data_IF_206727115778
#
_entry.id   IF_206727115778
#
_cell.length_a   1.000
_cell.length_b   1.000
_cell.length_c   1.000
_cell.angle_alpha   90.00
_cell.angle_beta   90.00
_cell.angle_gamma   90.00
#
_symmetry.space_group_name_H-M   'P 1'
#
loop_
_entity.id
_entity.type
_entity.pdbx_description
1 polymer ?
#
# COMPACT_ATOMS: atom_id res chain seq x y z
N UNK A 1 24.36 -17.88 8.01
CA UNK A 1 23.27 -16.88 7.63
C UNK A 1 22.97 -16.29 6.15
N UNK A 2 23.48 -16.64 5.24
CA UNK A 2 23.41 -16.95 3.44
C UNK A 2 22.70 -17.75 3.34
N UNK A 3 22.26 -19.01 3.88
CA UNK A 3 21.39 -19.96 3.82
C UNK A 3 19.83 -19.24 3.71
N UNK A 4 19.50 -19.04 4.98
CA UNK A 4 18.16 -18.58 4.70
C UNK A 4 17.82 -17.46 4.03
N UNK A 5 18.55 -16.69 3.57
CA UNK A 5 18.00 -15.35 2.35
C UNK A 5 17.69 -16.07 1.07
N UNK A 6 18.47 -17.11 0.76
CA UNK A 6 18.45 -17.91 -0.43
C UNK A 6 16.91 -18.48 -0.47
N UNK A 7 16.42 -18.73 0.85
CA UNK A 7 15.08 -19.89 0.78
C UNK A 7 14.16 -18.72 0.47
N UNK A 8 14.32 -17.39 0.98
CA UNK A 8 12.78 -16.35 1.03
C UNK A 8 13.10 -15.77 -0.33
N UNK A 9 14.37 -15.80 -1.55
CA UNK A 9 14.43 -15.20 -2.64
C UNK A 9 13.77 -16.07 -3.60
N UNK A 10 14.22 -17.85 -3.68
CA UNK A 10 13.55 -19.14 -4.01
C UNK A 10 12.31 -18.93 -3.43
N UNK A 11 11.78 -18.49 -2.40
CA UNK A 11 10.12 -18.60 -2.27
C UNK A 11 9.57 -17.95 -3.20
N UNK A 12 10.03 -16.74 -3.11
CA UNK A 12 9.51 -15.80 -4.00
C UNK A 12 9.63 -15.44 -5.48
N UNK A 13 10.29 -16.52 -6.18
CA UNK A 13 11.08 -16.85 -7.31
C UNK A 13 9.77 -17.96 -7.81
N UNK A 14 9.72 -18.92 -6.60
CA UNK A 14 8.39 -19.95 -6.76
C UNK A 14 7.04 -19.19 -6.89
N UNK A 15 6.74 -18.43 -6.17
CA UNK A 15 5.19 -17.66 -6.26
C UNK A 15 5.19 -17.11 -7.95
N UNK A 16 5.96 -16.66 -7.71
CA UNK A 16 6.28 -15.80 -9.02
C UNK A 16 5.99 -16.67 -10.48
N UNK A 17 6.78 -17.88 -10.53
CA UNK A 17 6.89 -18.53 -11.69
C UNK A 17 6.00 -20.12 -11.84
N UNK A 18 5.36 -20.36 -10.52
CA UNK A 18 4.81 -22.04 -10.43
C UNK A 18 3.30 -21.45 -10.15
N UNK A 19 2.82 -20.20 -9.61
CA UNK A 19 1.63 -20.19 -9.46
C UNK A 19 0.57 -19.60 -10.28
N UNK A 20 -0.28 -19.33 -10.86
CA UNK A 20 -1.42 -18.87 -11.87
C UNK A 20 -0.73 -17.37 -12.49
N UNK A 21 0.41 -16.79 -11.54
CA UNK A 21 0.25 -15.58 -11.91
C UNK A 21 0.88 -14.66 -13.50
N UNK A 22 1.71 -16.15 -14.29
CA UNK A 22 1.97 -15.85 -15.40
C UNK A 22 0.37 -15.97 -16.46
N UNK A 23 -0.39 -16.81 -15.85
CA UNK A 23 -2.22 -16.48 -16.43
C UNK A 23 -2.85 -14.91 -16.01
N UNK A 24 -2.30 -14.46 -14.86
CA UNK A 24 -2.76 -13.01 -14.10
C UNK A 24 -2.13 -12.28 -14.98
N UNK A 25 -0.78 -12.09 -15.10
CA UNK A 25 0.35 -11.53 -16.16
C UNK A 25 -0.40 -11.54 -17.32
N UNK A 26 -0.30 -12.46 -17.88
CA UNK A 26 -0.74 -12.86 -19.57
C UNK A 26 -2.61 -12.42 -19.28
N UNK A 27 -3.26 -12.19 -18.94
CA UNK A 27 -4.42 -11.60 -18.40
C UNK A 27 -4.69 -10.13 -18.77
N UNK A 28 -3.36 -9.46 -17.71
CA UNK A 28 -3.41 -8.45 -17.28
C UNK A 28 -2.97 -7.85 -18.96
N UNK A 29 -2.17 -8.22 -19.02
CA UNK A 29 -1.18 -7.79 -20.81
C UNK A 29 -2.49 -7.89 -21.56
N UNK A 30 -3.40 -8.62 -21.77
CA UNK A 30 -4.42 -9.09 -22.94
C UNK A 30 -5.46 -7.96 -22.97
N UNK A 31 -5.96 -7.32 -21.24
CA UNK A 31 -6.70 -6.40 -20.97
C UNK A 31 -6.11 -5.04 -20.92
N UNK A 32 -4.81 -4.95 -21.24
CA UNK A 32 -4.04 -3.87 -21.36
C UNK A 32 -4.04 -3.45 -23.05
N UNK A 33 -3.79 -4.19 -23.85
CA UNK A 33 -3.85 -4.65 -25.41
C UNK A 33 -5.07 -4.01 -25.71
N UNK A 34 -5.81 -4.79 -25.05
CA UNK A 34 -7.67 -4.84 -25.64
C UNK A 34 -7.85 -3.18 -25.54
N UNK A 35 -7.46 -2.45 -23.61
CA UNK A 35 -8.22 -1.43 -23.54
C UNK A 35 -7.56 -0.10 -24.33
N UNK A 36 -5.59 -0.91 -25.25
CA UNK A 36 -4.99 0.57 -25.90
C UNK A 36 -5.90 0.38 -27.27
N UNK A 37 -5.57 -0.89 -27.73
CA UNK A 37 -6.28 -0.78 -29.35
C UNK A 37 -7.22 -0.95 -29.49
N UNK A 38 -8.19 -1.09 -28.81
CA UNK A 38 -9.92 -1.51 -28.54
C UNK A 38 -10.62 -0.62 -28.59
N UNK A 39 -9.96 0.68 -28.62
CA UNK A 39 -11.03 1.92 -28.23
C UNK A 39 -12.43 2.51 -28.86
N UNK A 40 -12.88 1.45 -30.16
CA UNK A 40 -13.91 1.75 -30.59
C UNK A 40 -14.93 0.80 -30.17
N UNK A 41 -14.39 -0.55 -29.74
CA UNK A 41 -15.36 -1.48 -29.86
C UNK A 41 -16.17 -1.79 -28.28
N UNK A 42 -17.39 -2.78 -28.42
CA UNK A 42 -17.90 -2.82 -27.00
C UNK A 42 -17.47 -3.72 -25.74
N UNK A 43 -16.36 -4.40 -26.06
CA UNK A 43 -15.66 -5.04 -25.58
C UNK A 43 -14.29 -4.03 -24.45
N UNK A 44 -13.84 -2.79 -25.32
CA UNK A 44 -13.21 -1.99 -24.18
C UNK A 44 -13.71 -1.35 -23.16
N UNK A 45 -15.00 -1.22 -23.48
CA UNK A 45 -16.11 -0.07 -22.57
C UNK A 45 -16.68 -1.43 -21.00
N UNK A 46 -16.69 -2.24 -21.55
CA UNK A 46 -17.00 -3.63 -20.77
C UNK A 46 -15.79 -3.48 -19.78
N UNK A 47 -14.40 -3.77 -20.45
CA UNK A 47 -13.12 -4.09 -19.47
C UNK A 47 -12.92 -2.73 -18.84
N UNK A 48 -12.82 -1.57 -19.23
CA UNK A 48 -12.89 -0.40 -18.37
C UNK A 48 -14.03 -0.16 -17.48
N UNK A 49 -14.76 -0.68 -17.70
CA UNK A 49 -15.93 -0.99 -16.33
C UNK A 49 -15.63 -1.83 -15.26
N UNK A 50 -15.55 -3.19 -15.70
CA UNK A 50 -15.30 -4.40 -14.85
C UNK A 50 -13.70 -5.05 -14.49
N UNK A 51 -13.15 -4.01 -15.20
CA UNK A 51 -11.13 -3.92 -14.33
C UNK A 51 -11.54 -3.60 -13.18
N UNK A 52 -11.49 -2.33 -13.25
CA UNK A 52 -11.63 -2.19 -11.77
C UNK A 52 -12.63 -2.30 -10.52
N UNK A 53 -13.56 -2.60 -10.41
CA UNK A 53 -14.56 -3.69 -10.09
C UNK A 53 -13.61 -5.29 -9.45
N UNK A 54 -13.15 -5.62 -11.02
CA UNK A 54 -12.53 -6.96 -10.10
C UNK A 54 -10.80 -6.63 -9.62
N UNK A 55 -10.36 -5.90 -9.65
CA UNK A 55 -9.08 -5.35 -9.08
C UNK A 55 -9.40 -5.21 -7.48
N UNK A 56 -10.04 -4.63 -7.15
CA UNK A 56 -11.25 -4.29 -6.42
C UNK A 56 -11.76 -5.25 -5.22
N UNK A 57 -12.29 -6.29 -6.01
CA UNK A 57 -12.98 -7.07 -5.03
C UNK A 57 -12.06 -8.00 -4.90
N UNK A 58 -10.94 -8.16 -5.80
CA UNK A 58 -9.48 -9.25 -5.44
C UNK A 58 -8.96 -8.49 -3.89
N UNK A 59 -8.33 -7.12 -4.44
CA UNK A 59 -7.61 -6.93 -3.43
C UNK A 59 -8.33 -6.83 -1.93
N UNK A 60 -9.45 -6.80 -1.65
CA UNK A 60 -10.53 -6.39 -0.74
C UNK A 60 -10.61 -8.22 0.02
N UNK A 61 -10.61 -9.18 -1.21
CA UNK A 61 -10.72 -10.34 -0.65
C UNK A 61 -9.61 -11.08 -0.05
N UNK A 62 -8.71 -10.34 -0.37
CA UNK A 62 -7.09 -10.15 -0.56
C UNK A 62 -6.89 -9.90 1.37
N UNK A 63 -7.38 -8.91 1.63
CA UNK A 63 -7.30 -7.99 3.14
C UNK A 63 -7.90 -8.81 3.78
N UNK A 64 -9.26 -9.52 3.50
CA UNK A 64 -10.32 -10.02 4.33
C UNK A 64 -9.81 -11.70 4.94
N UNK A 65 -8.81 -11.93 3.62
CA UNK A 65 -8.18 -13.51 3.60
C UNK A 65 -7.27 -13.32 5.08
N UNK A 66 -6.56 -12.15 4.78
CA UNK A 66 -5.21 -12.02 5.35
C UNK A 66 -5.89 -11.53 6.67
N UNK A 67 -7.00 -10.82 7.27
CA UNK A 67 -7.51 -10.48 8.29
C UNK A 67 -7.91 -11.88 9.15
N UNK A 68 -8.24 -12.60 8.41
CA UNK A 68 -9.34 -14.25 8.39
C UNK A 68 -7.73 -14.89 9.65
N UNK A 69 -6.77 -14.99 8.27
CA UNK A 69 -5.65 -16.07 8.94
C UNK A 69 -5.01 -15.32 9.88
N UNK A 70 -4.78 -14.12 9.88
CA UNK A 70 -4.00 -13.48 11.45
C UNK A 70 -5.17 -12.84 12.23
N UNK A 71 -6.70 -13.18 12.57
CA UNK A 71 -7.28 -12.92 14.01
C UNK A 71 -7.13 -13.08 15.01
N UNK A 72 -6.27 -14.18 15.45
CA UNK A 72 -5.55 -14.27 16.81
C UNK A 72 -4.42 -13.15 17.39
N UNK A 73 -4.01 -12.59 16.17
CA UNK A 73 -2.84 -11.61 16.15
C UNK A 73 -3.51 -10.36 16.39
N UNK A 74 -5.07 -10.49 16.13
CA UNK A 74 -5.40 -8.40 16.54
C UNK A 74 -4.91 -7.94 17.46
N UNK A 75 -4.54 -9.10 18.81
CA UNK A 75 -3.82 -8.16 20.02
C UNK A 75 -2.75 -7.28 18.99
N UNK A 76 -1.84 -7.68 17.92
CA UNK A 76 -1.28 -6.80 17.57
C UNK A 76 -0.93 -5.52 17.25
N UNK A 77 -2.47 -5.18 16.40
CA UNK A 77 -3.08 -4.13 16.35
C UNK A 77 -3.30 -3.39 16.84
N UNK A 78 -4.14 -3.68 17.78
CA UNK A 78 -4.34 -2.98 19.02
C UNK A 78 -3.54 -2.71 19.62
N UNK A 79 -2.49 -2.99 19.58
CA UNK A 79 -0.10 -2.55 20.78
C UNK A 79 0.21 -1.32 19.45
N UNK A 80 0.13 -1.61 18.43
CA UNK A 80 -0.02 -0.74 16.89
C UNK A 80 -0.51 0.52 17.01
N UNK A 81 -1.91 0.53 17.30
CA UNK A 81 -2.48 1.86 17.25
C UNK A 81 -2.09 2.44 18.59
N UNK A 82 -2.71 1.88 19.32
CA UNK A 82 -3.31 2.00 20.86
C UNK A 82 -2.13 2.10 21.54
N UNK A 83 -0.88 1.66 21.75
CA UNK A 83 0.50 1.84 22.74
C UNK A 83 1.57 2.19 22.13
N UNK A 84 1.34 2.32 20.59
CA UNK A 84 2.49 3.18 20.03
C UNK A 84 3.34 4.76 20.60
N UNK A 85 2.32 4.81 21.35
CA UNK A 85 2.37 6.45 21.95
C UNK A 85 2.17 7.64 21.02
N UNK A 86 1.88 9.11 21.30
CA UNK A 86 1.63 10.24 20.38
C UNK A 86 2.88 10.29 19.76
N UNK A 87 4.14 10.33 19.96
CA UNK A 87 5.45 10.33 19.28
C UNK A 87 5.04 9.61 17.70
N UNK A 88 4.71 8.40 17.99
CA UNK A 88 4.86 8.14 16.54
C UNK A 88 3.71 8.65 15.33
N UNK A 89 2.57 8.42 15.81
CA UNK A 89 1.20 9.64 15.62
C UNK A 89 2.04 10.97 15.09
N UNK A 90 2.54 11.62 15.65
CA UNK A 90 3.76 12.55 15.10
C UNK A 90 4.45 12.49 14.09
N UNK A 91 5.20 11.39 14.25
CA UNK A 91 6.23 10.68 13.41
C UNK A 91 5.97 10.63 11.82
N UNK A 92 5.11 9.99 12.00
CA UNK A 92 3.69 9.13 10.85
C UNK A 92 3.43 10.54 10.28
N UNK A 93 2.76 11.21 11.21
CA UNK A 93 2.35 12.81 10.33
C UNK A 93 3.12 13.63 9.37
N UNK A 94 4.26 13.29 10.19
CA UNK A 94 5.64 14.48 9.50
C UNK A 94 5.58 13.58 8.28
N UNK A 95 6.01 12.22 8.64
CA UNK A 95 6.38 11.32 7.12
C UNK A 95 5.29 11.78 5.98
N UNK A 96 3.99 11.85 6.66
CA UNK A 96 2.84 11.83 5.25
C UNK A 96 3.13 13.49 4.87
N UNK A 97 3.42 13.90 5.31
CA UNK A 97 3.23 15.39 4.88
C UNK A 97 4.53 15.36 4.15
N UNK A 98 5.45 14.72 4.21
CA UNK A 98 6.91 14.68 3.73
C UNK A 98 6.43 14.30 2.19
N UNK A 99 6.08 12.90 2.73
CA UNK A 99 5.94 12.09 1.20
C UNK A 99 4.85 12.97 0.27
N UNK A 100 3.85 13.61 0.91
CA UNK A 100 2.40 14.10 -0.01
C UNK A 100 3.12 15.62 -0.59
N UNK A 101 3.48 16.08 0.18
CA UNK A 101 4.91 17.74 -0.32
C UNK A 101 5.56 17.25 -1.73
N UNK A 102 6.42 16.14 -1.36
CA UNK A 102 7.38 15.99 -2.49
C UNK A 102 7.09 15.10 -3.17
N UNK A 103 5.74 14.45 -2.96
CA UNK A 103 4.94 13.57 -4.53
C UNK A 103 4.60 14.82 -5.06
N UNK A 104 4.05 15.46 -4.59
CA UNK A 104 3.53 16.54 -5.69
C UNK A 104 4.12 17.49 -6.35
N UNK A 105 5.62 17.95 -5.44
CA UNK A 105 6.64 18.72 -6.70
C UNK A 105 7.09 17.82 -7.39
N UNK A 106 7.49 17.09 -6.98
CA UNK A 106 7.75 16.01 -8.23
C UNK A 106 7.02 15.44 -9.37
N UNK A 107 5.66 15.21 -8.95
CA UNK A 107 4.60 14.83 -10.15
C UNK A 107 4.47 16.25 -10.95
N UNK A 108 4.32 17.28 -10.05
CA UNK A 108 4.01 18.93 -11.50
C UNK A 108 6.16 18.71 -11.62
N UNK A 109 6.86 18.62 -11.68
CA UNK A 109 8.35 19.04 -11.90
C UNK A 109 8.52 18.32 -13.34
N UNK A 110 7.91 16.10 -12.84
CA UNK A 110 8.86 15.55 -13.91
C UNK A 110 8.27 15.34 -15.65
N UNK A 111 8.70 15.22 -16.31
CA UNK A 111 7.97 14.58 -17.82
C UNK A 111 7.21 14.11 -17.71
N UNK A 112 6.10 13.38 -18.71
CA UNK A 112 4.97 12.65 -18.33
C UNK A 112 5.22 11.48 -18.45
N UNK A 113 6.11 10.70 -18.91
CA UNK A 113 6.77 9.06 -19.14
C UNK A 113 7.14 9.14 -17.83
N UNK A 114 7.32 9.95 -16.68
CA UNK A 114 7.07 9.50 -15.36
C UNK A 114 6.21 9.38 -14.24
N UNK A 115 5.29 10.30 -14.46
CA UNK A 115 3.43 10.07 -14.61
C UNK A 115 2.70 8.75 -14.83
N UNK A 116 3.36 8.66 -15.46
CA UNK A 116 2.88 7.18 -16.24
C UNK A 116 3.38 5.93 -14.89
N UNK A 117 1.97 4.83 -15.11
CA UNK A 117 1.89 3.96 -14.21
C UNK A 117 0.96 3.10 -15.00
N UNK A 118 0.96 1.59 -15.12
CA UNK A 118 0.30 0.57 -15.58
C UNK A 118 -1.25 0.67 -14.72
N UNK A 119 -1.17 1.43 -13.61
CA UNK A 119 -2.84 1.31 -13.04
C UNK A 119 -3.60 2.58 -13.75
N UNK A 120 -2.98 3.55 -14.61
CA UNK A 120 -3.45 4.89 -15.12
C UNK A 120 -4.30 3.95 -16.39
N UNK A 121 -3.83 2.74 -16.83
CA UNK A 121 -4.78 2.12 -17.84
C UNK A 121 -5.82 1.90 -17.90
N UNK A 122 -5.81 1.06 -16.33
CA UNK A 122 -6.80 0.47 -15.88
C UNK A 122 -8.00 0.99 -14.77
N UNK A 123 -7.61 2.56 -14.82
CA UNK A 123 -8.41 3.06 -13.32
C UNK A 123 -8.00 4.28 -13.50
N UNK A 124 -8.10 4.87 -14.63
CA UNK A 124 -7.57 6.20 -15.23
C UNK A 124 -7.01 7.04 -14.59
N UNK A 125 -7.15 8.15 -13.80
CA UNK A 125 -6.42 9.00 -12.88
C UNK A 125 -6.08 8.34 -11.54
N UNK A 126 -6.40 7.56 -10.71
CA UNK A 126 -6.34 6.88 -9.71
C UNK A 126 -4.82 6.15 -9.77
N UNK A 127 -4.11 5.80 -10.78
CA UNK A 127 -2.92 4.87 -10.62
C UNK A 127 -2.62 4.04 -9.62
N UNK A 128 -3.54 3.40 -8.11
CA UNK A 128 -2.44 2.52 -7.28
C UNK A 128 -3.94 1.74 -7.12
N UNK A 129 -3.72 0.89 -7.41
CA UNK A 129 -4.18 -0.85 -7.09
C UNK A 129 -5.40 -0.99 -5.46
N UNK A 130 -3.95 -0.16 -4.73
CA UNK A 130 -4.39 -0.75 -3.03
C UNK A 130 -5.59 -0.05 -2.78
N UNK A 131 -5.79 1.06 -3.25
CA UNK A 131 -7.08 2.21 -3.25
C UNK A 131 -8.36 1.86 -3.94
N UNK A 132 -8.37 0.66 -4.73
CA UNK A 132 -9.38 1.04 -5.73
C UNK A 132 -10.83 0.48 -4.76
N UNK A 133 -10.64 -0.33 -3.94
CA UNK A 133 -11.67 -0.58 -3.19
C UNK A 133 -12.60 0.40 -2.52
N UNK A 134 -11.93 1.87 -2.23
CA UNK A 134 -12.42 2.83 -1.89
C UNK A 134 -13.03 3.89 -2.72
N UNK A 135 -12.21 3.74 -3.84
CA UNK A 135 -12.97 4.72 -5.27
C UNK A 135 -14.25 3.30 -5.13
N UNK A 136 -14.39 2.47 -5.75
CA UNK A 136 -15.50 1.82 -6.11
C UNK A 136 -16.62 1.51 -4.92
N UNK A 137 -15.99 1.58 -3.63
CA UNK A 137 -16.77 1.90 -2.81
C UNK A 137 -17.34 3.18 -2.41
N UNK A 138 -16.72 4.39 -2.83
CA UNK A 138 -17.75 5.59 -2.88
C UNK A 138 -18.26 6.04 -4.27
N UNK A 139 -18.01 5.24 -5.83
CA UNK A 139 -18.65 5.81 -6.54
C UNK A 139 -20.15 4.91 -6.46
N UNK A 140 -19.86 3.19 -6.25
CA UNK A 140 -21.42 2.22 -5.85
C UNK A 140 -22.54 3.48 -4.17
N UNK A 141 -21.61 3.83 -3.40
CA UNK A 141 -22.38 5.08 -2.49
C UNK A 141 -23.15 5.84 -3.60
N UNK A 142 -22.34 6.39 -3.80
CA UNK A 142 -23.10 7.72 -5.30
C UNK A 142 -24.22 7.37 -6.06
N UNK A 143 -24.17 6.28 -6.57
CA UNK A 143 -24.63 5.83 -7.52
C UNK A 143 -26.09 5.03 -6.57
N UNK A 144 -25.99 4.90 -5.37
CA UNK A 144 -27.37 4.24 -4.71
C UNK A 144 -28.02 5.79 -3.85
N UNK A 145 -27.40 6.82 -3.80
CA UNK A 145 -27.56 8.17 -3.40
C UNK A 145 -28.46 8.90 -4.56
N UNK A 146 -28.32 9.04 -5.36
CA UNK A 146 -28.95 9.34 -7.04
C UNK A 146 -29.80 8.75 -7.11
N UNK A 147 -29.88 6.97 -6.96
CA UNK A 147 -31.32 6.04 -7.19
C UNK A 147 -32.05 6.34 -6.41
N UNK A 148 -31.91 7.18 -4.38
CA UNK A 148 -32.61 7.29 -3.66
C UNK A 148 -33.37 8.33 -3.28
N UNK A 149 -32.31 9.29 -3.99
CA UNK A 149 -32.84 11.24 -3.69
C UNK A 149 -32.58 11.23 -2.34
N UNK A 150 -32.51 10.72 -1.21
CA UNK A 150 -32.28 10.98 -0.38
C UNK A 150 -31.23 12.42 0.38
N UNK A 151 -31.85 12.89 1.45
CA UNK A 151 -30.88 13.79 2.25
C UNK A 151 -29.58 12.84 2.97
N UNK A 152 -29.49 11.49 2.78
CA UNK A 152 -28.35 10.57 3.06
C UNK A 152 -27.54 10.76 2.24
N UNK A 153 -25.93 10.62 3.00
CA UNK A 153 -25.48 10.20 1.92
C UNK A 153 -24.70 8.92 1.88
N UNK A 154 -25.15 7.66 1.12
CA UNK A 154 -24.85 6.37 1.10
C UNK A 154 -23.46 5.95 1.01
N UNK A 155 -22.87 6.72 0.76
CA UNK A 155 -21.11 6.72 0.48
C UNK A 155 -20.55 6.27 2.05
N UNK A 156 -21.17 6.29 3.07
CA UNK A 156 -20.78 6.15 4.57
C UNK A 156 -20.98 4.90 4.81
N UNK A 157 -21.93 4.46 4.13
CA UNK A 157 -22.21 2.84 4.33
C UNK A 157 -21.09 1.60 3.91
N UNK A 158 -21.10 1.66 2.85
CA UNK A 158 -19.74 1.39 1.55
C UNK A 158 -18.59 1.87 2.14
N UNK A 159 -18.40 3.16 2.21
CA UNK A 159 -16.44 3.54 2.76
C UNK A 159 -16.23 2.86 3.98
N UNK A 160 -17.22 3.43 5.35
CA UNK A 160 -16.65 2.70 6.17
C UNK A 160 -16.37 1.47 6.54
N UNK A 161 -17.31 0.37 6.24
CA UNK A 161 -16.61 -0.98 6.09
C UNK A 161 -15.09 -1.00 5.92
N UNK A 162 -14.88 -0.31 4.22
CA UNK A 162 -14.04 -0.65 3.70
C UNK A 162 -12.87 -0.38 4.48
N UNK A 163 -12.89 1.15 5.01
CA UNK A 163 -11.68 1.58 5.96
C UNK A 163 -11.48 1.24 7.09
N UNK A 164 -12.33 0.51 7.87
CA UNK A 164 -11.66 -0.53 8.95
C UNK A 164 -11.09 -1.27 8.67
N UNK A 165 -11.46 -2.36 7.66
CA UNK A 165 -10.83 -3.61 6.60
C UNK A 165 -9.57 -2.95 6.70
N UNK A 166 -9.30 -1.99 5.86
CA UNK A 166 -7.73 -1.43 5.65
C UNK A 166 -7.33 -1.09 7.01
N UNK A 167 -7.82 -0.44 7.97
CA UNK A 167 -7.38 0.07 8.87
C UNK A 167 -6.92 -1.66 9.78
N UNK A 168 -7.73 -2.17 9.85
CA UNK A 168 -6.81 -3.96 10.72
C UNK A 168 -6.21 -4.37 9.80
N UNK A 169 -5.99 -4.68 8.54
CA UNK A 169 -5.63 -5.36 7.80
C UNK A 169 -4.00 -4.84 7.56
N UNK A 170 -4.11 -3.56 7.00
CA UNK A 170 -2.47 -2.86 6.97
C UNK A 170 -1.60 -2.58 8.01
N UNK A 171 -1.32 -3.50 9.16
CA UNK A 171 -0.64 -3.63 10.12
C UNK A 171 0.38 -4.68 9.89
N UNK A 172 -0.52 -5.43 9.34
CA UNK A 172 -0.20 -7.31 9.00
C UNK A 172 0.92 -7.16 7.55
N UNK A 173 0.24 -6.37 6.57
CA UNK A 173 1.29 -6.22 5.37
C UNK A 173 2.05 -5.08 5.83
N UNK A 174 2.33 -3.85 6.63
CA UNK A 174 3.56 -3.51 6.86
C UNK A 174 4.50 -4.27 7.83
N UNK A 175 4.25 -5.26 8.64
CA UNK A 175 4.59 -5.93 9.32
C UNK A 175 5.60 -7.11 8.02
N UNK A 176 5.27 -7.18 6.88
CA UNK A 176 5.61 -8.52 6.31
C UNK A 176 6.79 -7.26 5.42
N UNK A 177 6.50 -6.43 5.23
CA UNK A 177 7.06 -5.39 4.49
C UNK A 177 8.56 -4.89 4.71
N UNK A 178 8.53 -4.69 6.19
CA UNK A 178 9.63 -4.14 6.90
C UNK A 178 10.42 -5.38 7.53
N UNK A 179 10.06 -6.31 7.50
CA UNK A 179 10.74 -8.12 7.44
C UNK A 179 11.52 -8.14 6.57
N UNK A 180 10.73 -7.97 5.01
CA UNK A 180 11.37 -8.22 4.17
C UNK A 180 12.40 -6.87 3.47
N UNK A 181 12.51 -5.49 3.94
CA UNK A 181 13.24 -4.22 3.47
C UNK A 181 14.03 -4.12 4.21
N UNK A 182 13.93 -4.12 5.61
CA UNK A 182 14.58 -3.67 6.81
C UNK A 182 15.70 -4.99 7.66
N UNK A 183 15.01 -6.03 7.49
CA UNK A 183 15.28 -6.97 8.83
C UNK A 183 16.69 -7.50 7.78
N UNK A 184 18.18 -7.49 8.93
CA UNK A 184 19.50 -7.95 8.76
C UNK A 184 19.89 -6.22 7.95
N UNK A 185 18.91 -5.31 7.32
CA UNK A 185 19.96 -4.33 6.74
C UNK A 185 20.35 -3.26 7.37
N UNK A 186 21.17 -3.26 7.68
CA UNK A 186 22.33 -2.07 9.43
C UNK A 186 23.18 -0.62 8.65
N UNK A 187 23.64 -1.50 7.10
CA UNK A 187 24.91 -0.21 6.85
C UNK A 187 23.91 0.82 5.83
N UNK A 188 24.22 2.22 5.95
CA UNK A 188 23.48 3.27 5.18
C UNK A 188 23.56 2.76 3.44
N UNK A 189 24.62 2.33 2.85
CA UNK A 189 24.36 1.96 1.42
C UNK A 189 22.85 1.12 1.92
N UNK A 190 23.33 0.04 2.63
CA UNK A 190 22.05 -1.18 2.38
C UNK A 190 20.64 -0.92 2.61
N UNK A 191 20.40 0.82 3.58
CA UNK A 191 19.35 1.15 4.07
C UNK A 191 18.96 1.92 2.88
N UNK A 192 19.62 2.87 1.97
CA UNK A 192 19.63 3.47 1.00
C UNK A 192 18.63 2.48 -0.43
N UNK A 193 19.36 1.50 -0.78
CA UNK A 193 19.44 0.42 -1.42
C UNK A 193 18.24 -0.37 -1.29
N UNK A 194 17.89 -1.00 -0.15
CA UNK A 194 16.38 -1.25 0.05
C UNK A 194 15.47 -0.44 0.22
N UNK A 195 15.14 0.79 0.40
CA UNK A 195 14.37 2.10 0.24
C UNK A 195 13.84 2.44 -0.81
N UNK A 196 15.07 2.09 -1.69
CA UNK A 196 14.52 2.56 -3.11
C UNK A 196 14.15 1.14 -3.67
N UNK A 197 14.70 0.11 -3.62
CA UNK A 197 13.67 -1.35 -4.14
C UNK A 197 12.40 -1.31 -3.18
N UNK A 198 12.39 -0.71 -1.66
CA UNK A 198 11.09 -0.30 -0.95
C UNK A 198 9.87 0.61 -2.40
N UNK A 199 10.20 1.58 -3.05
CA UNK A 199 9.98 2.48 -3.64
C UNK A 199 8.92 1.79 -4.99
N UNK A 200 10.09 1.18 -5.34
CA UNK A 200 9.85 0.37 -6.95
C UNK A 200 9.29 -0.94 -6.92
N UNK A 201 9.02 -1.23 -6.02
CA UNK A 201 8.19 -2.47 -5.59
C UNK A 201 6.47 -1.93 -5.80
N UNK A 202 6.33 -0.76 -5.48
CA UNK A 202 5.29 -0.20 -6.04
C UNK A 202 4.72 -0.23 -7.08
N UNK A 203 5.27 0.32 -8.53
CA UNK A 203 5.19 -0.10 -9.59
C UNK A 203 4.39 -1.36 -9.88
N UNK A 204 4.45 -2.51 -9.05
CA UNK A 204 3.35 -2.99 -8.99
C UNK A 204 1.78 -3.20 -8.64
N UNK A 205 1.61 -2.37 -8.11
CA UNK A 205 0.22 -1.66 -7.52
C UNK A 205 0.15 -0.39 -8.18
N UNK A 206 0.64 -0.50 -10.04
CA UNK A 206 -0.17 0.34 -10.95
C UNK A 206 0.30 1.80 -10.27
N UNK A 207 1.71 2.05 -9.44
CA UNK A 207 1.97 3.08 -8.81
C UNK A 207 2.63 4.08 -9.84
N UNK A 208 2.49 5.63 -10.55
CA UNK A 208 3.66 6.13 -11.10
C UNK A 208 4.75 5.85 -10.83
N UNK A 209 6.08 5.73 -11.69
CA UNK A 209 7.24 5.70 -11.68
C UNK A 209 7.85 7.08 -10.39
N UNK A 210 6.83 7.95 -10.86
CA UNK A 210 7.85 9.53 -10.13
C UNK A 210 7.46 9.15 -8.56
N UNK A 211 5.99 8.74 -8.38
CA UNK A 211 5.27 8.58 -7.27
C UNK A 211 6.16 6.92 -6.15
N UNK A 212 6.58 5.86 -7.45
CA UNK A 212 7.06 4.85 -6.67
C UNK A 212 8.65 5.87 -5.87
N UNK A 213 9.09 5.99 -6.98
CA UNK A 213 10.68 6.79 -6.29
C UNK A 213 10.34 7.82 -5.18
N UNK A 214 9.47 8.23 -5.25
CA UNK A 214 8.93 9.46 -3.34
C UNK A 214 8.70 8.09 -2.77
N UNK A 215 8.19 7.44 -2.84
CA UNK A 215 7.83 6.65 -1.58
C UNK A 215 9.29 5.84 -1.51
N UNK A 216 10.52 5.83 -1.99
CA UNK A 216 11.60 5.16 -1.64
C UNK A 216 11.89 6.35 -0.16
N UNK A 217 11.66 7.69 -0.02
CA UNK A 217 11.79 8.78 1.41
C UNK A 217 10.94 7.92 2.71
N UNK A 218 9.48 7.81 2.86
CA UNK A 218 9.31 6.79 3.45
C UNK A 218 9.85 5.93 3.89
N UNK A 219 10.31 5.05 3.00
CA UNK A 219 10.89 3.94 3.06
C UNK A 219 12.49 4.04 3.65
N UNK A 220 12.82 5.07 3.70
CA UNK A 220 14.23 5.24 4.05
C UNK A 220 13.99 6.00 5.29
N UNK A 221 12.95 6.60 6.26
CA UNK A 221 13.17 6.75 7.38
C UNK A 221 12.05 5.94 8.15
N UNK A 222 11.49 4.61 7.39
CA UNK A 222 11.06 3.78 8.50
C UNK A 222 12.65 3.01 8.83
N UNK A 223 13.87 2.58 7.64
CA UNK A 223 14.78 1.86 7.91
C UNK A 223 15.57 2.69 9.08
N UNK A 224 15.56 4.06 8.64
CA UNK A 224 16.32 4.89 10.05
C UNK A 224 15.20 4.20 11.32
N UNK A 225 14.28 4.44 11.28
CA UNK A 225 13.42 4.53 12.67
C UNK A 225 14.14 2.09 13.14
N UNK A 226 13.61 1.45 11.81
CA UNK A 226 14.41 0.12 12.50
C UNK A 226 15.86 -0.03 12.78
N UNK A 227 16.69 1.13 12.32
CA UNK A 227 18.04 0.79 12.71
C UNK A 227 17.63 1.55 13.99
N UNK A 228 17.85 2.35 14.40
CA UNK A 228 17.69 3.20 16.06
C UNK A 228 17.28 2.05 16.96
N UNK A 229 15.84 1.53 16.51
CA UNK A 229 15.41 0.83 17.51
C UNK A 229 16.33 -0.95 17.65
N UNK A 230 16.57 -1.51 16.61
CA UNK A 230 17.76 -2.37 16.73
C UNK A 230 19.25 -1.99 17.29
N UNK A 231 19.88 -0.42 17.43
CA UNK A 231 20.91 -0.46 18.36
C UNK A 231 20.99 -0.41 19.19
N UNK A 232 19.44 0.44 20.04
CA UNK A 232 19.51 0.81 21.19
C UNK A 232 18.91 -0.74 22.16
N UNK A 233 18.16 -1.67 21.43
CA UNK A 233 18.23 -3.36 22.03
C UNK A 233 19.13 -3.74 21.89
N UNK A 234 20.02 -3.99 21.04
CA UNK A 234 21.45 -4.54 20.90
C UNK A 234 21.95 -3.42 22.37
N UNK A 235 22.44 -2.35 22.44
CA UNK A 235 23.39 -1.84 23.33
C UNK A 235 22.50 -2.52 24.63
N UNK A 236 20.82 -2.76 24.93
CA UNK A 236 20.67 -2.96 26.45
C UNK A 236 21.03 -4.48 26.34
N UNK A 237 20.38 -4.68 25.61
CA UNK A 237 20.15 -6.80 26.07
C UNK A 237 21.18 -7.45 25.32
N UNK A 238 21.95 -7.00 24.70
CA UNK A 238 23.03 -7.87 23.68
C UNK A 238 22.59 -9.34 23.47
N UNK A 239 21.49 -9.03 22.85
CA UNK A 239 20.97 -9.86 21.60
C UNK A 239 20.45 -9.31 20.36
N UNK A 240 20.81 -10.10 19.61
CA UNK A 240 20.73 -10.29 18.16
C UNK A 240 19.65 -10.16 17.56
N UNK A 241 18.78 -11.19 18.11
CA UNK A 241 17.62 -11.33 17.47
C UNK A 241 16.19 -10.40 17.84
N UNK A 242 16.16 -10.41 19.73
CA UNK A 242 15.47 -9.69 20.21
C UNK A 242 15.56 -8.17 19.78
N UNK A 243 17.37 -7.44 19.26
CA UNK A 243 17.26 -6.31 18.71
C UNK A 243 16.17 -5.97 17.28
N UNK A 244 16.78 -7.45 16.52
CA UNK A 244 15.51 -7.48 15.26
C UNK A 244 13.99 -7.10 15.26
N UNK A 245 13.78 -7.84 16.03
CA UNK A 245 12.77 -8.06 16.58
C UNK A 245 12.07 -6.27 16.45
N UNK A 246 13.02 -5.89 17.81
CA UNK A 246 12.39 -4.45 18.15
C UNK A 246 12.55 -3.96 17.14
N UNK A 247 13.71 -3.59 16.06
CA UNK A 247 13.67 -2.76 14.86
C UNK A 247 12.36 -2.72 13.88
N UNK A 248 12.26 -4.38 13.22
CA UNK A 248 10.82 -4.73 12.55
C UNK A 248 9.44 -3.83 13.33
N UNK A 249 9.66 -4.22 14.55
CA UNK A 249 8.21 -3.40 15.27
C UNK A 249 7.89 -2.07 15.42
N UNK A 250 9.12 -1.52 15.96
CA UNK A 250 9.42 0.04 15.86
C UNK A 250 9.13 0.53 14.52
N UNK A 251 10.10 -0.16 13.02
CA UNK A 251 9.53 0.37 11.89
C UNK A 251 8.15 -0.08 11.48
N UNK A 252 7.12 -0.94 11.95
CA UNK A 252 5.90 -1.51 11.64
C UNK A 252 5.09 -0.90 11.81
N UNK A 253 5.20 -0.35 13.22
CA UNK A 253 4.16 0.56 14.06
C UNK A 253 4.48 2.01 13.14
N UNK A 254 5.34 2.36 12.92
CA UNK A 254 5.42 4.09 11.93
C UNK A 254 5.08 3.50 10.74
N UNK A 255 4.99 2.47 10.06
CA UNK A 255 4.46 2.14 8.57
C UNK A 255 3.15 2.34 8.72
N UNK A 256 2.39 1.23 9.64
CA UNK A 256 1.34 1.16 9.99
C UNK A 256 0.72 2.17 10.17
N UNK A 257 0.77 3.31 10.86
CA UNK A 257 0.72 4.42 11.32
C UNK A 257 0.31 5.46 10.18
N UNK A 258 1.70 5.43 9.28
CA UNK A 258 1.37 5.89 8.43
C UNK A 258 0.00 5.81 7.26
N UNK A 259 0.28 4.73 7.12
CA UNK A 259 -0.41 4.11 6.30
C UNK A 259 -2.42 4.24 6.65
N UNK A 260 -2.43 3.98 7.76
CA UNK A 260 -3.78 4.58 8.70
C UNK A 260 -4.01 6.10 8.37
N UNK A 261 -3.15 6.92 8.22
CA UNK A 261 -3.38 8.39 8.31
C UNK A 261 -3.75 8.36 6.16
N UNK A 262 -2.99 8.49 5.61
CA UNK A 262 -3.08 8.01 4.66
C UNK A 262 -4.37 7.63 3.99
N UNK A 263 -5.06 6.48 4.45
CA UNK A 263 -5.64 6.11 3.87
C UNK A 263 -7.42 6.72 4.72
N UNK A 264 -6.95 7.19 5.79
CA UNK A 264 -8.05 7.78 6.56
C UNK A 264 -8.43 9.53 5.94
N UNK A 265 -7.13 10.08 5.65
CA UNK A 265 -7.30 11.03 4.61
C UNK A 265 -7.70 10.95 3.12
N UNK A 266 -7.47 10.19 3.08
CA UNK A 266 -8.40 9.56 1.37
C UNK A 266 -9.73 9.17 1.45
N UNK A 267 -10.16 8.59 2.41
CA UNK A 267 -11.31 8.63 2.81
C UNK A 267 -11.88 10.17 3.06
N UNK A 268 -11.88 10.93 3.72
CA UNK A 268 -12.31 11.94 4.20
C UNK A 268 -11.89 12.81 2.63
N UNK A 269 -11.14 12.37 1.60
CA UNK A 269 -11.07 13.41 0.94
C UNK A 269 -12.32 13.19 -0.11
N UNK A 270 -12.62 11.59 -0.42
CA UNK A 270 -13.23 10.93 -1.16
C UNK A 270 -14.71 11.71 -0.59
N UNK A 271 -15.15 11.76 0.79
CA UNK A 271 -16.81 12.20 1.50
C UNK A 271 -16.61 13.45 1.30
N UNK A 272 -15.27 14.26 1.12
CA UNK A 272 -15.85 15.40 1.18
C UNK A 272 -15.60 16.12 -0.58
N UNK A 273 -15.31 16.16 -1.17
CA UNK A 273 -15.24 15.91 -2.63
C UNK A 273 -16.45 16.28 -3.65
N UNK A 274 -17.96 16.48 -2.93
CA UNK A 274 -18.55 16.60 -3.48
C UNK A 274 -19.38 18.27 -2.81
N UNK A 275 -18.18 18.85 -2.58
CA UNK A 275 -18.66 20.76 -2.08
C UNK A 275 -17.69 21.63 -2.54
N UNK A 276 -17.00 20.91 -3.75
CA UNK A 276 -16.39 22.12 -4.42
C UNK A 276 -16.40 21.66 -6.10
#
# INVERSE_FOLDING_TARGET
>A
MGEKIQTKAFLLFKIIFYTPLKYCLLFVLASILVSIYGSSTWWSALLSKALPVIFSTAIFTLIIRELWGNRSKLRFVVNIYFKSGVLSYFRALIIVAITITLGVVVYLLVPEFLRWGWGSLIFGNSGNVALQPLTTASQAGQKISEIHGSGFDYRWIFMIPVWMIFILGFPFWAEVEEKIFRQGVHSWKGITMSSIKFGLIHLIMGIPLCWALTLSVPGFLFACRYKYAYHRHLRQFKDEAKAQEAGVRASTADHAIYNAILITLSVALLLLAQGL
#
